data_IF_087634677862
#
_entry.id   IF_087634677862
#
_cell.length_a   1.000
_cell.length_b   1.000
_cell.length_c   1.000
_cell.angle_alpha   90.00
_cell.angle_beta   90.00
_cell.angle_gamma   90.00
#
_symmetry.space_group_name_H-M   'P 1'
#
loop_
_entity.id
_entity.type
_entity.pdbx_description
1 polymer ?
#
# COMPACT_ATOMS: atom_id res chain seq x y z
N UNK A 1 -17.30 4.87 9.29
CA UNK A 1 -15.75 4.63 10.01
C UNK A 1 -14.59 5.68 9.92
N UNK A 2 -15.31 6.70 10.87
CA UNK A 2 -14.30 8.23 11.27
C UNK A 2 -13.03 7.28 12.79
N UNK A 3 -12.37 8.25 12.48
CA UNK A 3 -11.62 8.21 13.45
C UNK A 3 -11.02 9.44 14.28
N UNK A 4 -10.20 9.46 15.04
CA UNK A 4 -10.16 10.83 16.53
C UNK A 4 -9.05 11.86 16.06
N UNK A 5 -8.16 10.59 15.42
CA UNK A 5 -7.06 10.86 14.81
C UNK A 5 -6.56 9.94 13.37
N UNK A 6 -5.74 10.60 12.45
CA UNK A 6 -5.66 10.05 11.33
C UNK A 6 -4.60 8.98 11.54
N UNK A 7 -5.63 7.87 10.78
CA UNK A 7 -4.89 6.44 11.37
C UNK A 7 -3.54 5.97 10.41
N UNK A 8 -2.44 6.48 11.04
CA UNK A 8 -1.32 6.82 10.58
C UNK A 8 -1.08 5.77 9.91
N UNK A 9 -0.58 4.04 10.18
CA UNK A 9 -0.64 3.38 10.14
C UNK A 9 -1.41 2.70 9.29
N UNK A 10 -2.81 2.80 9.04
CA UNK A 10 -3.16 2.57 7.79
C UNK A 10 -2.81 2.99 6.07
N UNK A 11 -2.45 4.22 6.44
CA UNK A 11 -1.95 5.65 5.25
C UNK A 11 -0.53 4.86 4.92
N UNK A 12 0.39 4.61 5.96
CA UNK A 12 1.33 4.08 5.37
C UNK A 12 2.32 2.83 5.25
N UNK A 13 1.66 1.91 6.43
CA UNK A 13 2.35 0.53 5.97
C UNK A 13 1.82 0.06 5.12
N UNK A 14 0.53 0.01 4.08
CA UNK A 14 0.66 -0.39 2.66
C UNK A 14 1.93 0.39 1.39
N UNK A 15 1.97 0.96 1.69
CA UNK A 15 3.01 2.41 1.17
C UNK A 15 4.49 1.74 1.67
N UNK A 16 4.76 1.67 2.61
CA UNK A 16 6.10 0.74 2.96
C UNK A 16 6.21 -0.60 2.67
N UNK A 17 5.11 -1.51 2.66
CA UNK A 17 5.63 -2.51 2.90
C UNK A 17 5.49 -3.36 1.06
N UNK A 18 4.86 -2.58 0.55
CA UNK A 18 4.61 -2.44 -1.20
C UNK A 18 6.17 -1.88 -1.69
N UNK A 19 6.79 -0.93 -0.79
CA UNK A 19 7.83 -0.19 -1.49
C UNK A 19 8.94 -1.40 -1.20
N UNK A 20 8.97 -1.79 -0.25
CA UNK A 20 9.81 -3.07 0.58
C UNK A 20 9.13 -4.55 -0.25
N UNK A 21 8.51 -5.05 -0.91
CA UNK A 21 8.19 -5.92 -1.65
C UNK A 21 9.14 -5.81 -2.83
N UNK A 22 8.71 -4.85 -3.60
CA UNK A 22 8.91 -4.10 -4.69
C UNK A 22 10.52 -4.15 -4.39
N UNK A 23 11.13 -3.87 -3.91
CA UNK A 23 12.41 -3.55 -3.82
C UNK A 23 13.29 -4.63 -3.79
N UNK A 24 12.64 -5.93 -3.02
CA UNK A 24 13.39 -6.95 -2.49
C UNK A 24 12.93 -7.74 -4.40
N UNK A 25 11.94 -7.67 -4.33
CA UNK A 25 11.74 -8.35 -6.11
C UNK A 25 12.95 -7.96 -7.03
N UNK A 26 12.66 -6.76 -7.16
CA UNK A 26 13.74 -6.56 -8.04
C UNK A 26 15.37 -6.54 -7.72
N UNK A 27 15.44 -6.62 -6.50
CA UNK A 27 17.34 -6.51 -6.28
C UNK A 27 17.54 -8.55 -6.64
N UNK A 28 16.14 -9.36 -5.48
CA UNK A 28 16.87 -10.90 -5.53
C UNK A 28 16.06 -11.91 -6.19
N UNK A 29 15.61 -11.06 -7.11
CA UNK A 29 14.57 -12.57 -7.58
C UNK A 29 14.76 -12.66 -9.53
N UNK A 30 15.37 -13.67 -9.37
CA UNK A 30 15.68 -13.86 -11.03
C UNK A 30 14.35 -14.15 -11.39
N UNK A 31 13.55 -13.70 -12.81
CA UNK A 31 12.87 -13.95 -13.05
C UNK A 31 12.49 -13.62 -14.99
N UNK A 32 13.62 -13.62 -15.03
CA UNK A 32 14.14 -13.92 -16.45
C UNK A 32 13.78 -15.10 -17.13
N UNK A 33 14.05 -16.39 -16.21
CA UNK A 33 13.36 -17.76 -16.30
C UNK A 33 11.91 -18.23 -16.70
N UNK A 34 11.00 -16.80 -15.82
CA UNK A 34 9.54 -17.12 -16.02
C UNK A 34 9.19 -16.37 -17.00
N UNK A 35 9.76 -15.01 -18.12
CA UNK A 35 9.38 -14.24 -18.96
C UNK A 35 8.50 -13.31 -18.21
N UNK A 36 8.72 -12.92 -16.89
CA UNK A 36 8.09 -11.92 -16.20
C UNK A 36 8.31 -10.73 -15.37
N UNK A 37 8.00 -9.76 -15.61
CA UNK A 37 8.88 -8.30 -14.96
C UNK A 37 8.61 -7.95 -13.70
N UNK A 38 9.53 -8.16 -13.44
CA UNK A 38 9.81 -7.57 -11.43
C UNK A 38 8.48 -6.67 -10.81
N UNK A 39 8.23 -5.41 -11.66
CA UNK A 39 7.13 -4.95 -10.87
C UNK A 39 5.99 -5.40 -11.60
N UNK A 40 5.86 -6.43 -12.42
CA UNK A 40 4.33 -7.17 -12.51
C UNK A 40 4.25 -8.05 -11.45
N UNK A 41 4.97 -9.16 -11.33
CA UNK A 41 5.47 -9.93 -10.09
C UNK A 41 5.30 -9.03 -8.69
N UNK A 42 5.79 -8.03 -8.54
CA UNK A 42 5.27 -7.73 -7.70
C UNK A 42 3.90 -7.24 -7.42
N UNK A 43 3.61 -6.92 -8.37
CA UNK A 43 1.89 -6.72 -7.86
C UNK A 43 1.15 -7.75 -7.94
N UNK A 44 1.47 -9.33 -8.76
CA UNK A 44 0.60 -10.46 -8.40
C UNK A 44 1.02 -10.65 -6.53
N UNK A 45 1.85 -10.63 -6.18
CA UNK A 45 2.35 -11.23 -5.21
C UNK A 45 1.54 -9.63 -4.00
N UNK A 46 1.90 -8.68 -3.92
CA UNK A 46 0.79 -7.60 -2.94
C UNK A 46 -0.67 -8.14 -2.88
N UNK A 47 -0.95 -8.70 -4.39
CA UNK A 47 -2.46 -8.68 -4.42
C UNK A 47 -3.06 -9.65 -3.82
N UNK A 48 -1.96 -10.94 -3.87
CA UNK A 48 -2.14 -12.03 -2.92
C UNK A 48 -1.92 -11.59 -1.53
N UNK A 49 -1.17 -10.99 -1.19
CA UNK A 49 -1.08 -10.47 0.28
C UNK A 49 -2.43 -9.40 0.77
N UNK A 50 -3.28 -8.92 -0.32
CA UNK A 50 -4.23 -8.27 0.30
C UNK A 50 -4.99 -8.78 0.18
N UNK A 51 -5.49 -10.17 -0.22
CA UNK A 51 -6.23 -10.95 -0.05
C UNK A 51 -6.49 -11.86 0.91
N UNK A 52 -5.20 -12.56 1.15
CA UNK A 52 -4.78 -12.99 2.59
C UNK A 52 -4.80 -11.77 3.96
N UNK A 53 -4.81 -10.68 3.87
CA UNK A 53 -5.34 -9.94 5.18
C UNK A 53 -6.69 -10.22 5.79
N UNK A 54 -7.66 -10.77 4.90
CA UNK A 54 -9.05 -11.42 5.33
C UNK A 54 -8.90 -12.61 6.20
N UNK A 55 -7.85 -13.08 6.52
CA UNK A 55 -7.99 -14.69 7.24
C UNK A 55 -7.27 -14.01 8.57
N UNK A 56 -6.37 -13.01 8.34
CA UNK A 56 -5.64 -12.15 10.34
C UNK A 56 -7.00 -11.98 10.78
N UNK A 57 -7.63 -11.60 10.01
CA UNK A 57 -8.73 -10.54 11.21
C UNK A 57 -10.26 -10.97 10.30
N UNK A 58 -10.85 -11.61 10.75
CA UNK A 58 -12.24 -12.14 10.06
C UNK A 58 -13.14 -10.83 11.01
N UNK A 59 -13.43 -10.37 10.06
CA UNK A 59 -14.07 -9.39 10.57
C UNK A 59 -16.06 -9.83 10.00
N UNK A 60 -17.03 -9.95 11.32
CA UNK A 60 -18.09 -10.39 11.57
C UNK A 60 -19.32 -9.66 10.52
N UNK A 61 -18.30 -8.53 10.55
CA UNK A 61 -19.83 -7.52 9.88
C UNK A 61 -19.36 -7.19 7.97
N UNK A 62 -18.30 -8.29 7.71
CA UNK A 62 -18.24 -7.92 6.85
C UNK A 62 -17.58 -6.91 5.62
N UNK A 63 -17.37 -5.68 6.90
CA UNK A 63 -15.95 -4.81 6.30
C UNK A 63 -15.05 -4.91 5.77
N UNK A 64 -14.27 -6.22 6.49
CA UNK A 64 -12.87 -6.42 6.02
C UNK A 64 -13.14 -6.64 4.50
N UNK A 65 -13.75 -7.89 4.07
CA UNK A 65 -13.82 -8.02 2.46
C UNK A 65 -14.17 -6.96 1.83
N UNK A 66 -14.94 -5.81 1.96
CA UNK A 66 -14.99 -4.48 1.17
C UNK A 66 -13.85 -3.95 1.22
N UNK A 67 -12.84 -4.31 1.94
CA UNK A 67 -11.94 -2.88 2.45
C UNK A 67 -10.96 -3.75 1.51
N UNK A 68 -10.59 -4.79 1.38
CA UNK A 68 -9.24 -5.86 1.06
C UNK A 68 -10.31 -5.92 -0.54
N UNK A 69 -11.32 -5.60 -1.02
CA UNK A 69 -11.54 -5.71 -2.50
C UNK A 69 -11.33 -4.08 -2.88
N UNK A 70 -11.98 -3.10 -2.01
CA UNK A 70 -11.07 -1.57 -2.39
C UNK A 70 -9.65 -2.21 -2.82
N UNK A 71 -9.10 -2.14 -1.84
CA UNK A 71 -7.67 -1.83 -1.60
C UNK A 71 -7.07 -2.76 -3.25
N UNK A 72 -7.67 -3.41 -3.41
CA UNK A 72 -7.07 -4.70 -4.66
C UNK A 72 -7.15 -3.64 -6.20
N UNK A 73 -8.87 -3.63 -5.90
CA UNK A 73 -8.77 -2.40 -6.77
C UNK A 73 -8.26 -1.04 -7.19
N UNK A 74 -7.76 -0.45 -5.99
CA UNK A 74 -6.99 0.50 -5.34
C UNK A 74 -5.54 0.09 -6.19
N UNK A 75 -4.61 -0.89 -5.87
CA UNK A 75 -3.36 -1.37 -6.35
C UNK A 75 -3.63 -1.53 -7.32
N UNK A 76 -4.57 -2.35 -7.93
CA UNK A 76 -4.56 -2.34 -9.59
C UNK A 76 -4.82 -1.68 -10.36
N UNK A 77 -5.75 -0.64 -10.08
CA UNK A 77 -5.52 0.51 -11.32
C UNK A 77 -4.99 2.08 -10.83
N UNK A 78 -4.28 1.24 -9.66
CA UNK A 78 -2.61 2.42 -9.32
C UNK A 78 -1.62 2.44 -10.44
N UNK A 79 -1.58 0.94 -10.58
CA UNK A 79 -0.56 0.15 -11.24
C UNK A 79 -0.87 0.17 -13.20
N UNK A 80 -1.84 -0.96 -13.49
CA UNK A 80 -2.10 -0.69 -14.32
C UNK A 80 -1.73 0.30 -15.30
N UNK A 81 -2.33 1.60 -15.38
CA UNK A 81 -2.53 2.52 -16.78
C UNK A 81 -0.84 3.15 -16.76
N UNK A 82 -0.11 2.89 -15.54
CA UNK A 82 0.94 3.16 -15.54
C UNK A 82 2.29 2.66 -17.01
N UNK A 83 1.00 1.39 -17.58
CA UNK A 83 1.71 1.24 -18.78
C UNK A 83 1.29 1.75 -20.24
N UNK A 84 0.39 2.89 -20.02
CA UNK A 84 0.04 3.49 -21.06
C UNK A 84 0.65 5.13 -21.12
N UNK A 85 0.37 5.48 -19.76
CA UNK A 85 0.82 7.23 -20.04
C UNK A 85 2.09 7.15 -19.35
N UNK A 86 2.55 6.22 -18.68
CA UNK A 86 4.03 6.08 -18.13
C UNK A 86 4.23 6.83 -16.42
N UNK A 87 4.95 7.27 -16.23
CA UNK A 87 5.19 8.04 -14.89
C UNK A 87 4.55 8.80 -14.41
N UNK A 88 3.51 9.33 -15.37
CA UNK A 88 2.39 10.95 -14.70
C UNK A 88 1.37 9.59 -14.28
N UNK A 89 1.32 8.53 -14.79
CA UNK A 89 -0.16 7.83 -13.37
C UNK A 89 0.26 7.70 -12.37
N UNK A 90 1.55 7.12 -11.87
CA UNK A 90 1.95 6.91 -10.46
C UNK A 90 1.87 8.48 -9.92
N UNK A 91 2.55 9.45 -10.13
CA UNK A 91 2.66 10.82 -9.74
C UNK A 91 1.13 11.06 -9.39
N UNK A 92 0.03 11.12 -10.23
CA UNK A 92 -1.21 11.49 -10.39
C UNK A 92 -1.98 10.34 -8.99
N UNK A 93 -1.75 9.33 -8.97
CA UNK A 93 -2.33 7.96 -7.87
C UNK A 93 -1.53 8.96 -6.39
N UNK A 94 -0.07 8.73 -6.14
CA UNK A 94 0.49 9.36 -5.24
C UNK A 94 -0.33 10.55 -4.42
N UNK A 95 -0.03 11.59 -5.68
CA UNK A 95 -0.41 12.74 -5.37
C UNK A 95 -2.48 12.73 -4.93
N UNK A 96 -3.19 12.23 -5.35
CA UNK A 96 -4.77 11.87 -5.00
C UNK A 96 -4.40 11.33 -3.48
N UNK A 97 -3.84 10.06 -3.38
CA UNK A 97 -3.08 9.05 -1.77
C UNK A 97 -2.71 10.16 -0.88
N UNK A 98 -2.15 11.20 -0.72
CA UNK A 98 -1.95 12.02 -0.26
C UNK A 98 -2.54 13.12 0.25
N UNK A 99 -3.35 13.83 -0.71
CA UNK A 99 -4.29 14.35 -0.24
C UNK A 99 -5.59 13.86 0.10
N UNK A 100 -6.20 12.24 -0.15
CA UNK A 100 -6.88 11.54 0.77
C UNK A 100 -6.69 11.41 2.11
N UNK A 101 -5.44 11.15 2.38
CA UNK A 101 -4.45 11.06 4.06
C UNK A 101 -5.41 12.30 4.92
N UNK A 102 -4.90 13.63 4.64
CA UNK A 102 -5.92 14.44 4.92
C UNK A 102 -7.38 14.62 5.40
N UNK A 103 -8.09 13.72 4.81
CA UNK A 103 -9.24 13.73 4.58
C UNK A 103 -10.13 12.66 5.18
N UNK A 104 -9.85 11.49 5.02
CA UNK A 104 -10.12 10.16 5.03
C UNK A 104 -10.53 10.03 6.57
N UNK A 105 -9.93 10.03 7.36
CA UNK A 105 -9.61 10.01 9.05
C UNK A 105 -10.62 10.84 9.52
N UNK A 106 -11.47 11.67 8.63
CA UNK A 106 -12.15 13.32 9.09
C UNK A 106 -13.27 12.86 8.94
N UNK A 107 -14.11 11.66 8.01
CA UNK A 107 -15.54 11.61 7.41
C UNK A 107 -15.66 10.03 7.41
N UNK A 108 -16.74 9.86 8.03
CA UNK A 108 -17.21 8.08 7.59
C UNK A 108 -17.65 8.03 6.27
N UNK A 109 -16.07 6.94 5.73
CA UNK A 109 -16.39 7.00 4.86
C UNK A 109 -16.77 5.14 4.63
N UNK A 110 -17.48 4.75 3.89
CA UNK A 110 -17.44 3.40 3.15
C UNK A 110 -16.32 2.49 3.30
N UNK A 111 -16.22 1.33 3.91
CA UNK A 111 -15.09 0.11 4.31
C UNK A 111 -13.91 0.13 2.74
N UNK A 112 -14.72 0.37 1.64
CA UNK A 112 -14.62 0.14 0.15
C UNK A 112 -13.18 1.20 -0.37
N UNK A 113 -13.97 2.67 -0.05
CA UNK A 113 -13.27 3.45 -0.36
C UNK A 113 -11.91 4.02 0.76
N UNK A 114 -12.23 3.04 1.99
CA UNK A 114 -10.83 3.47 2.69
C UNK A 114 -10.07 1.90 2.29
N UNK A 115 -10.09 0.84 1.80
CA UNK A 115 -9.44 -0.05 0.73
C UNK A 115 -8.77 0.77 -0.21
N UNK A 116 -9.76 1.32 -1.00
CA UNK A 116 -9.31 1.80 -2.17
C UNK A 116 -7.86 2.84 -1.79
N UNK A 117 -8.48 3.80 -1.16
CA UNK A 117 -6.93 4.77 -0.44
C UNK A 117 -5.85 4.01 0.09
N UNK A 118 -6.19 2.63 0.77
CA UNK A 118 -4.70 2.12 1.42
C UNK A 118 -3.99 1.11 -0.23
N UNK A 119 -4.81 0.88 -1.45
CA UNK A 119 -4.60 0.24 -2.39
C UNK A 119 -3.89 0.97 -3.25
N UNK A 120 -4.05 2.94 -3.16
CA UNK A 120 -3.56 4.08 -3.59
C UNK A 120 -1.96 4.22 -3.13
N UNK A 121 -2.09 3.76 -1.65
CA UNK A 121 -1.00 4.15 -1.08
C UNK A 121 0.00 3.06 -1.45
N UNK A 122 -0.47 1.77 -1.87
CA UNK A 122 0.38 0.28 -1.83
C UNK A 122 0.99 0.51 -3.42
N UNK A 123 0.30 1.08 -4.29
CA UNK A 123 0.63 0.96 -6.05
C UNK A 123 1.75 2.10 -5.29
N UNK A 124 1.57 3.28 -5.00
CA UNK A 124 2.65 4.06 -4.78
C UNK A 124 4.15 3.31 -4.38
N UNK A 125 3.59 3.08 -3.19
CA UNK A 125 4.85 2.12 -3.00
C UNK A 125 6.02 1.14 -3.66
N UNK A 126 4.88 0.61 -4.23
CA UNK A 126 5.53 -0.34 -5.34
C UNK A 126 6.22 0.44 -6.43
N UNK A 127 5.80 1.60 -6.88
CA UNK A 127 6.39 2.35 -8.01
C UNK A 127 7.54 2.67 -7.28
N UNK A 128 7.70 3.35 -6.22
CA UNK A 128 8.89 4.05 -5.34
C UNK A 128 9.45 2.55 -5.59
N UNK A 129 9.57 2.05 -4.89
CA UNK A 129 10.38 0.54 -4.64
C UNK A 129 10.79 0.38 -5.72
N UNK A 130 10.44 -0.17 -7.03
CA UNK A 130 10.89 0.08 -8.60
C UNK A 130 11.75 0.75 -8.54
N UNK A 131 11.19 2.21 -8.80
CA UNK A 131 12.50 2.81 -8.85
C UNK A 131 13.71 3.11 -8.28
N UNK A 132 13.35 3.10 -6.85
CA UNK A 132 14.49 2.97 -5.67
C UNK A 132 15.56 2.39 -5.90
N UNK A 133 15.00 1.22 -5.94
CA UNK A 133 15.77 -0.17 -6.90
C UNK A 133 16.40 -0.10 -7.78
N UNK A 134 16.39 0.60 -8.68
CA UNK A 134 17.08 0.82 -10.21
C UNK A 134 18.10 1.49 -10.07
N UNK A 135 17.80 2.31 -9.32
CA UNK A 135 18.65 3.70 -9.29
C UNK A 135 19.45 3.76 -8.45
N UNK A 136 19.28 3.26 -6.86
CA UNK A 136 20.04 3.28 -5.55
C UNK A 136 20.31 1.90 -5.18
N UNK A 137 20.28 1.22 -6.08
CA UNK A 137 20.09 -0.70 -5.46
C UNK A 137 19.99 -0.95 -4.02
N UNK A 138 21.23 -1.34 -3.68
CA UNK A 138 20.59 -2.13 -2.15
C UNK A 138 21.02 -0.66 -1.01
N UNK A 139 21.49 0.44 -1.45
CA UNK A 139 21.22 1.33 -0.61
C UNK A 139 19.79 2.16 -0.29
N UNK A 140 18.58 1.89 -1.50
CA UNK A 140 17.52 2.14 -1.10
C UNK A 140 16.91 0.98 0.16
N UNK A 141 17.25 -0.26 -0.42
CA UNK A 141 16.64 -1.24 0.52
C UNK A 141 17.09 -0.73 2.16
N UNK A 142 18.49 -0.89 2.25
CA UNK A 142 18.98 -0.12 3.51
C UNK A 142 18.10 1.17 3.85
N UNK A 143 18.14 1.53 3.52
CA UNK A 143 17.27 3.24 3.86
C UNK A 143 15.78 2.95 3.92
N UNK A 144 15.23 2.16 3.50
CA UNK A 144 13.83 1.54 3.42
C UNK A 144 13.90 1.18 4.85
N UNK A 145 14.74 0.00 4.56
CA UNK A 145 14.62 -0.84 6.10
C UNK A 145 15.11 -0.29 7.38
N UNK A 146 15.71 1.17 7.36
CA UNK A 146 16.20 1.70 8.40
C UNK A 146 15.18 2.80 8.93
N UNK A 147 14.27 3.12 7.87
CA UNK A 147 13.43 3.81 7.88
C UNK A 147 12.19 3.17 8.59
N UNK A 148 11.60 1.56 7.78
CA UNK A 148 10.91 0.76 8.97
C UNK A 148 11.00 0.27 10.11
N UNK A 149 12.53 0.47 10.27
CA UNK A 149 12.34 0.22 11.95
C UNK A 149 12.88 1.81 12.46
N UNK A 150 12.92 2.85 12.33
CA UNK A 150 12.94 3.83 13.21
C UNK A 150 11.70 4.52 13.20
N UNK A 151 10.66 4.17 12.18
CA UNK A 151 9.58 4.79 12.13
C UNK A 151 8.42 4.46 12.49
N UNK A 152 8.20 3.51 13.61
CA UNK A 152 7.61 2.56 14.46
C UNK A 152 7.99 3.11 16.08
N UNK A 153 8.88 3.16 16.28
CA UNK A 153 9.66 4.32 17.33
C UNK A 153 9.62 5.81 17.59
N UNK A 154 9.00 6.36 16.17
CA UNK A 154 8.52 7.64 16.59
C UNK A 154 7.26 7.98 16.87
N UNK A 155 6.60 7.08 17.51
CA UNK A 155 5.02 6.60 18.23
C UNK A 155 4.16 6.90 16.94
N UNK A 156 3.90 6.40 15.72
CA UNK A 156 2.94 5.72 15.43
C UNK A 156 1.87 5.03 16.01
N UNK A 157 0.98 5.62 16.43
CA UNK A 157 0.05 4.87 17.11
C UNK A 157 -0.79 3.63 15.55
N UNK A 158 -0.50 2.29 15.76
CA UNK A 158 -1.09 1.64 15.13
C UNK A 158 -2.90 1.44 15.47
N UNK A 159 -3.08 2.39 14.65
CA UNK A 159 -4.50 3.24 14.24
C UNK A 159 -4.88 2.24 15.47
N UNK A 160 -5.93 3.18 16.36
CA UNK A 160 -7.15 2.78 17.32
C UNK A 160 -8.07 2.22 15.99
N UNK A 161 -9.25 1.63 16.44
CA UNK A 161 -9.80 0.97 15.84
C UNK A 161 -10.87 2.21 15.37
N UNK A 162 -11.44 2.35 14.20
CA UNK A 162 -12.68 3.11 13.71
C UNK A 162 -13.10 3.43 15.23
N UNK A 163 -14.24 4.65 15.69
CA UNK A 163 -15.34 4.80 16.87
C UNK A 163 -16.05 4.01 17.11
N UNK A 164 -16.67 3.93 15.46
CA UNK A 164 -17.99 2.58 15.69
C UNK A 164 -17.38 1.07 15.33
N UNK A 165 -15.97 1.23 16.16
CA UNK A 165 -15.58 -0.22 16.29
C UNK A 165 -15.41 -0.41 17.38
N UNK A 166 -15.17 0.62 18.64
CA UNK A 166 -15.15 0.67 20.09
C UNK A 166 -16.70 0.14 21.10
N UNK A 167 -17.35 0.30 20.21
CA UNK A 167 -18.82 -0.41 21.53
C UNK A 167 -19.06 -1.89 21.24
#
# INVERSE_FOLDING_TARGET
MRWERMPFGLAFVPFHLSMCVSCCVTLFVDLNSFGLDAPVFSLILLSLLVLCVQFVHVDPSGRGNERSLGALVGLQFGYWPTAVVGLVWPFIVAVIWLIQCSRIWRYSYPPFRIGLWAGFGASTGLIAGQIGAAVLEMAFLITITLFGIIFPLLYWSLGRLPLDEEE
#
